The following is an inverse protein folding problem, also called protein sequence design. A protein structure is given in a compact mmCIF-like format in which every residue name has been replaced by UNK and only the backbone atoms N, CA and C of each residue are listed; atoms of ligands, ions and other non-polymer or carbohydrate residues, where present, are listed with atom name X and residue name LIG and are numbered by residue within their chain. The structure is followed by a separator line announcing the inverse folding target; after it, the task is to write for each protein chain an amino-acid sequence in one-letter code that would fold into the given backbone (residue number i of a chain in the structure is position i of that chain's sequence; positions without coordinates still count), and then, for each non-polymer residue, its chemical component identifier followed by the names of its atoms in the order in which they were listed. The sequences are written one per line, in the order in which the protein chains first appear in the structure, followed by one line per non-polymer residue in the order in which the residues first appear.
data_IF_743116004761
#
_entry.id   IF_743116004761
#
_cell.length_a   1.000
_cell.length_b   1.000
_cell.length_c   1.000
_cell.angle_alpha   90.00
_cell.angle_beta   90.00
_cell.angle_gamma   90.00
#
_symmetry.space_group_name_H-M   'P 1'
#
loop_
_entity.id
_entity.type
_entity.pdbx_description
1 polymer ?
#
# COMPACT_ATOMS: atom_id res chain seq x y z
N UNK A 1 2.82 -11.63 -18.28
CA UNK A 1 2.75 -11.98 -16.89
C UNK A 1 1.96 -13.21 -16.85
N UNK A 2 2.82 -14.00 -16.64
CA UNK A 2 2.04 -15.58 -16.42
C UNK A 2 0.75 -15.71 -15.91
N UNK A 3 -0.09 -16.20 -15.88
CA UNK A 3 -0.56 -16.49 -14.56
C UNK A 3 -0.68 -16.48 -13.48
N UNK A 4 -1.36 -16.35 -12.30
CA UNK A 4 -1.68 -17.13 -11.14
C UNK A 4 -1.72 -18.18 -10.78
N UNK A 5 -1.39 -19.11 -10.04
CA UNK A 5 -1.89 -19.84 -9.80
C UNK A 5 -3.46 -20.32 -9.31
N UNK A 6 -4.16 -21.49 -10.07
CA UNK A 6 -5.43 -21.48 -10.18
C UNK A 6 -5.92 -21.09 -8.99
N UNK A 7 -5.59 -21.38 -7.78
CA UNK A 7 -5.62 -21.03 -6.12
C UNK A 7 -5.54 -19.60 -5.38
N UNK A 8 -4.68 -18.31 -6.55
CA UNK A 8 -4.70 -17.41 -6.22
C UNK A 8 -6.03 -16.95 -6.82
N UNK A 9 -6.20 -16.95 -8.30
CA UNK A 9 -7.16 -16.22 -8.77
C UNK A 9 -8.59 -16.45 -8.40
N UNK A 10 -8.99 -17.86 -7.72
CA UNK A 10 -10.16 -18.50 -6.88
C UNK A 10 -10.36 -17.57 -5.74
N UNK A 11 -8.98 -17.48 -4.95
CA UNK A 11 -8.72 -16.78 -3.73
C UNK A 11 -9.31 -15.31 -4.38
N UNK A 12 -8.91 -14.83 -5.08
CA UNK A 12 -9.14 -12.77 -5.53
C UNK A 12 -10.66 -13.32 -6.22
N UNK A 13 -11.19 -14.03 -6.49
CA UNK A 13 -12.73 -14.31 -6.81
C UNK A 13 -13.71 -14.02 -5.74
N UNK A 14 -13.24 -14.86 -4.39
CA UNK A 14 -13.77 -14.91 -3.57
C UNK A 14 -13.54 -13.52 -2.90
N UNK A 15 -12.61 -13.11 -2.56
CA UNK A 15 -12.62 -11.48 -1.84
C UNK A 15 -13.40 -10.96 -2.84
N UNK A 16 -13.31 -10.85 -4.24
CA UNK A 16 -14.05 -9.47 -4.56
C UNK A 16 -15.69 -9.84 -4.70
N UNK A 17 -15.86 -11.33 -4.64
CA UNK A 17 -17.97 -11.77 -4.05
C UNK A 17 -17.63 -11.07 -2.64
N UNK A 18 -17.10 -11.52 -1.82
CA UNK A 18 -17.52 -11.05 -0.27
C UNK A 18 -17.09 -9.67 -0.34
N UNK A 19 -16.64 -9.32 -0.78
CA UNK A 19 -16.40 -7.39 -0.66
C UNK A 19 -17.79 -7.07 -1.62
N UNK A 20 -18.42 -7.16 -2.25
CA UNK A 20 -19.14 -6.81 -3.19
C UNK A 20 -20.52 -7.54 -1.84
N UNK A 21 -20.73 -8.11 -1.39
CA UNK A 21 -21.65 -8.80 -0.54
C UNK A 21 -21.70 -7.81 0.44
N UNK A 22 -20.35 -7.76 1.14
CA UNK A 22 -20.16 -6.89 2.41
C UNK A 22 -20.86 -5.29 2.15
N UNK A 23 -20.74 -5.17 1.03
CA UNK A 23 -21.29 -4.00 0.77
C UNK A 23 -22.72 -3.49 0.44
N UNK A 24 -23.02 -4.99 -0.21
CA UNK A 24 -24.51 -4.99 0.36
C UNK A 24 -25.67 -5.12 1.24
N UNK A 25 -24.46 -5.95 2.00
CA UNK A 25 -24.92 -5.70 3.89
C UNK A 25 -25.13 -4.44 4.43
N UNK A 26 -24.23 -3.33 4.28
CA UNK A 26 -24.01 -2.23 4.80
C UNK A 26 -24.91 -1.40 4.22
N UNK A 27 -25.84 -1.42 2.76
CA UNK A 27 -26.26 -0.74 2.21
C UNK A 27 -27.94 -0.81 3.10
N UNK A 28 -28.15 -2.35 3.86
CA UNK A 28 -29.02 -2.70 4.75
C UNK A 28 -29.14 -2.15 5.96
N UNK A 29 -27.96 -2.78 6.40
CA UNK A 29 -27.71 -2.37 8.44
C UNK A 29 -27.70 -1.07 8.51
N UNK A 30 -26.94 -0.56 7.56
CA UNK A 30 -26.55 1.36 7.83
C UNK A 30 -27.42 2.37 7.48
N UNK A 31 -28.33 1.83 6.11
CA UNK A 31 -29.16 2.92 5.80
C UNK A 31 -28.99 3.53 4.68
N UNK A 32 -27.25 3.84 4.27
CA UNK A 32 -26.26 4.90 4.26
C UNK A 32 -27.44 5.44 2.78
N UNK A 33 -27.96 4.70 2.21
CA UNK A 33 -28.21 5.11 0.66
C UNK A 33 -29.71 5.94 0.86
N UNK A 34 -30.21 6.07 2.24
CA UNK A 34 -31.45 6.67 2.74
C UNK A 34 -30.64 8.43 2.97
N UNK A 35 -29.71 8.57 3.99
CA UNK A 35 -29.13 9.12 4.29
C UNK A 35 -28.47 10.10 3.15
N UNK A 36 -27.72 9.58 1.79
CA UNK A 36 -27.30 10.25 0.68
C UNK A 36 -27.09 9.38 -0.23
N UNK A 37 -27.68 8.78 -1.53
CA UNK A 37 -27.72 7.65 -2.21
C UNK A 37 -26.63 8.00 -3.06
N UNK A 38 -26.12 9.02 -3.21
CA UNK A 38 -24.27 9.52 -3.99
C UNK A 38 -23.55 8.88 -3.38
N UNK A 39 -23.75 9.52 -1.71
CA UNK A 39 -22.41 8.90 -0.62
C UNK A 39 -22.46 7.44 -0.50
N UNK A 40 -23.47 6.47 -0.54
CA UNK A 40 -23.79 4.76 -0.50
C UNK A 40 -23.04 4.35 -2.12
N UNK A 41 -23.73 5.60 -3.43
CA UNK A 41 -22.75 5.04 -4.41
C UNK A 41 -21.44 5.03 -4.57
N UNK A 42 -21.12 5.97 -4.16
CA UNK A 42 -19.39 6.65 -4.66
C UNK A 42 -18.61 6.10 -3.75
N UNK A 43 -19.00 5.99 -2.24
CA UNK A 43 -18.38 4.30 -1.47
C UNK A 43 -18.16 2.87 -2.27
N UNK A 44 -19.45 2.79 -2.58
CA UNK A 44 -19.06 1.10 -3.48
C UNK A 44 -18.73 1.35 -4.37
N UNK A 45 -18.64 1.88 -5.31
CA UNK A 45 -17.68 2.37 -5.95
C UNK A 45 -16.49 2.68 -6.32
N UNK A 46 -15.55 3.13 -5.29
CA UNK A 46 -14.08 3.14 -5.04
C UNK A 46 -13.94 1.94 -4.08
N UNK A 47 -14.87 1.36 -3.63
CA UNK A 47 -14.42 -0.17 -2.85
C UNK A 47 -14.46 -1.25 -3.76
N UNK A 48 -14.80 -0.63 -4.67
CA UNK A 48 -15.05 -2.28 -5.86
C UNK A 48 -14.50 -2.03 -7.15
N UNK A 49 -13.59 -0.92 -7.18
CA UNK A 49 -12.67 -0.88 -7.88
C UNK A 49 -11.77 -1.96 -8.01
N UNK A 50 -11.30 -2.14 -9.34
CA UNK A 50 -10.30 -3.28 -10.04
C UNK A 50 -8.88 -2.94 -9.29
N UNK A 51 -8.49 -4.27 -8.74
CA UNK A 51 -6.92 -4.36 -8.11
C UNK A 51 -6.53 -5.58 -8.04
N UNK A 52 -5.15 -5.29 -7.15
CA UNK A 52 -4.12 -6.48 -6.99
C UNK A 52 -4.84 -7.61 -6.17
N UNK A 53 -5.88 -7.01 -5.16
CA UNK A 53 -5.83 -7.53 -3.94
C UNK A 53 -4.99 -8.61 -2.76
N UNK A 54 -4.00 -7.37 -3.06
CA UNK A 54 -2.54 -8.03 -2.49
C UNK A 54 -2.89 -8.25 -0.93
N UNK A 55 -3.23 -7.10 -0.20
CA UNK A 55 -3.32 -7.40 1.01
C UNK A 55 -4.68 -8.16 1.42
N UNK A 56 -6.03 -8.49 1.41
CA UNK A 56 -6.47 -9.45 1.52
C UNK A 56 -6.08 -11.04 1.21
N UNK A 57 -5.54 -10.99 0.10
CA UNK A 57 -4.95 -12.30 -0.49
C UNK A 57 -3.85 -13.02 0.89
N UNK A 58 -2.46 -11.71 1.13
CA UNK A 58 -1.78 -12.30 2.43
C UNK A 58 -2.64 -12.84 3.84
N UNK A 59 -3.39 -11.70 4.17
CA UNK A 59 -4.42 -12.66 5.13
C UNK A 59 -4.50 -13.62 5.32
N UNK A 60 -5.30 -14.52 4.48
CA UNK A 60 -6.48 -15.23 3.61
C UNK A 60 -4.90 -16.63 3.65
N UNK A 61 -3.65 -16.35 2.98
CA UNK A 61 -2.67 -17.35 2.46
C UNK A 61 -2.11 -17.84 4.38
N UNK A 62 -1.78 -16.37 4.40
CA UNK A 62 -1.07 -16.64 6.24
C UNK A 62 -1.96 -17.13 7.03
N UNK A 63 -3.33 -17.17 7.50
CA UNK A 63 -4.53 -18.22 7.97
C UNK A 63 -4.49 -19.41 7.65
N UNK A 64 -4.88 -19.52 6.54
CA UNK A 64 -4.73 -21.23 5.46
C UNK A 64 -3.23 -21.47 5.86
N UNK A 65 -2.15 -20.77 5.87
CA UNK A 65 -0.74 -21.91 6.06
C UNK A 65 -0.59 -22.28 7.35
N UNK A 66 -1.20 -21.49 8.79
CA UNK A 66 -1.09 -21.95 9.89
C UNK A 66 -2.57 -22.92 10.70
N UNK A 67 -3.67 -22.77 10.14
CA UNK A 67 -4.60 -23.32 10.66
C UNK A 67 -4.03 -24.41 10.61
N UNK A 68 -4.79 -25.91 11.44
CA UNK A 68 -4.66 -27.48 10.83
C UNK A 68 -5.07 -28.04 9.52
N UNK A 69 -4.81 -28.51 8.52
CA UNK A 69 -5.02 -29.18 7.59
C UNK A 69 -6.34 -29.29 7.34
N UNK A 70 -7.10 -30.27 8.43
CA UNK A 70 -8.15 -30.56 8.09
C UNK A 70 -9.43 -29.73 8.56
N UNK A 71 -8.95 -28.43 9.19
CA UNK A 71 -10.28 -27.59 9.23
C UNK A 71 -10.65 -26.99 7.89
N UNK A 72 -12.00 -26.55 8.28
CA UNK A 72 -12.56 -26.65 6.82
C UNK A 72 -12.73 -25.09 6.88
N UNK A 73 -12.38 -23.93 6.23
CA UNK A 73 -12.44 -22.83 5.98
C UNK A 73 -13.87 -22.03 5.54
N UNK A 74 -14.55 -21.36 6.27
CA UNK A 74 -15.34 -20.82 6.97
C UNK A 74 -15.27 -19.76 5.46
N UNK A 75 -16.14 -19.51 5.21
CA UNK A 75 -16.62 -17.58 4.32
C UNK A 75 -16.84 -17.06 5.16
N UNK A 76 -16.85 -16.58 6.48
CA UNK A 76 -16.38 -15.64 7.35
C UNK A 76 -14.68 -14.78 6.97
N UNK A 77 -14.15 -15.97 7.01
CA UNK A 77 -12.25 -15.50 6.51
C UNK A 77 -12.70 -14.78 5.11
N UNK A 78 -12.81 -14.94 4.22
CA UNK A 78 -12.95 -14.19 3.29
C UNK A 78 -13.78 -12.79 3.53
N UNK A 79 -15.03 -13.26 4.21
CA UNK A 79 -15.95 -12.00 4.71
C UNK A 79 -15.09 -10.93 5.53
N UNK A 80 -14.12 -11.44 6.34
CA UNK A 80 -12.78 -10.97 7.12
C UNK A 80 -11.99 -10.09 6.57
N UNK A 81 -11.56 -10.71 5.75
CA UNK A 81 -10.20 -10.33 4.87
C UNK A 81 -11.07 -9.28 4.02
N UNK A 82 -11.96 -8.90 4.12
CA UNK A 82 -12.50 -7.24 3.44
C UNK A 82 -12.09 -6.31 4.11
N UNK A 83 -11.73 -6.24 5.57
CA UNK A 83 -11.59 -5.26 6.60
C UNK A 83 -10.33 -4.74 6.24
N UNK A 84 -8.94 -5.61 5.09
CA UNK A 84 -7.93 -4.69 5.32
C UNK A 84 -8.03 -4.37 3.90
N UNK A 85 -9.01 -4.82 3.14
CA UNK A 85 -9.43 -3.87 1.83
C UNK A 85 -10.33 -2.62 1.86
N UNK A 86 -10.81 -2.54 2.96
CA UNK A 86 -11.37 -1.30 3.59
C UNK A 86 -10.50 -0.52 3.99
N UNK A 87 -9.85 -0.68 4.97
CA UNK A 87 -8.39 -0.24 5.59
C UNK A 87 -7.77 0.44 4.23
N UNK A 88 -7.35 -0.18 3.47
CA UNK A 88 -6.54 0.07 2.34
C UNK A 88 -7.42 1.08 1.40
N UNK A 89 -8.71 1.05 1.51
CA UNK A 89 -9.74 2.13 0.69
C UNK A 89 -9.65 3.47 1.38
N UNK A 90 -9.71 3.20 3.18
CA UNK A 90 -9.62 4.16 3.98
C UNK A 90 -8.32 5.39 3.98
N UNK A 91 -7.11 4.52 3.88
CA UNK A 91 -6.57 5.17 3.49
C UNK A 91 -5.98 5.60 2.19
N UNK A 92 -6.45 5.52 1.31
CA UNK A 92 -6.25 5.92 -0.13
C UNK A 92 -7.33 6.82 -0.64
N UNK A 93 -8.30 6.96 0.14
CA UNK A 93 -9.23 8.48 0.53
C UNK A 93 -8.70 9.49 1.27
N UNK A 94 -7.97 9.42 1.97
CA UNK A 94 -7.76 10.19 2.98
C UNK A 94 -5.77 11.07 1.95
N UNK A 95 -5.19 9.94 1.36
CA UNK A 95 -4.37 10.15 0.45
C UNK A 95 -4.50 11.18 -0.57
N UNK A 96 -5.53 10.88 -1.03
CA UNK A 96 -5.91 11.37 -2.11
C UNK A 96 -6.34 13.09 -1.74
N UNK A 97 -6.57 13.17 -0.62
CA UNK A 97 -6.99 14.37 -0.29
C UNK A 97 -5.51 15.21 -0.02
N UNK A 98 -4.92 15.02 0.73
CA UNK A 98 -3.30 14.86 1.33
C UNK A 98 -2.74 15.13 -0.09
N UNK A 99 -2.57 14.68 -0.78
CA UNK A 99 -1.93 14.90 -1.90
C UNK A 99 -3.04 15.29 -3.18
N UNK A 100 -3.77 15.68 -3.13
CA UNK A 100 -4.67 16.97 -3.93
C UNK A 100 -4.52 16.09 -5.06
N UNK A 101 -4.79 14.85 -5.11
CA UNK A 101 -4.49 13.95 -6.71
C UNK A 101 -5.82 13.91 -6.88
N UNK A 102 -6.18 13.91 -8.37
CA UNK A 102 -7.45 14.47 -9.45
C UNK A 102 -7.80 12.43 -9.98
N UNK A 103 -6.94 11.66 -9.80
CA UNK A 103 -7.57 10.37 -10.56
C UNK A 103 -6.78 9.21 -9.49
N UNK A 104 -7.26 7.96 -9.48
CA UNK A 104 -7.24 7.34 -8.71
C UNK A 104 -7.69 5.98 -9.21
N UNK A 105 -6.69 5.08 -9.97
CA UNK A 105 -6.74 4.06 -10.74
C UNK A 105 -7.68 4.11 -12.37
N UNK A 106 -7.00 5.35 -12.43
CA UNK A 106 -7.59 5.91 -14.29
C UNK A 106 -9.46 6.98 -13.82
N UNK A 107 -9.83 6.66 -12.50
CA UNK A 107 -11.05 7.17 -12.33
C UNK A 107 -10.78 8.40 -11.27
N UNK A 108 -11.66 9.23 -11.15
CA UNK A 108 -12.00 10.44 -10.50
C UNK A 108 -11.99 9.81 -8.72
N UNK A 109 -10.49 11.00 -8.05
CA UNK A 109 -10.68 10.08 -6.76
C UNK A 109 -12.00 10.83 -5.96
N UNK A 110 -12.58 10.30 -5.18
CA UNK A 110 -13.91 10.00 -3.71
C UNK A 110 -14.07 11.65 -3.79
N UNK A 111 -12.78 12.46 -3.58
CA UNK A 111 -13.15 13.76 -2.78
C UNK A 111 -13.46 14.35 -4.45
N UNK A 112 -13.44 14.33 -5.62
CA UNK A 112 -12.97 14.85 -6.86
C UNK A 112 -15.18 14.76 -7.34
N UNK A 113 -15.40 13.44 -6.89
CA UNK A 113 -16.49 13.33 -7.16
C UNK A 113 -17.61 13.66 -6.50
N UNK A 114 -17.32 13.47 -4.90
CA UNK A 114 -18.35 14.21 -3.78
C UNK A 114 -18.33 15.47 -4.20
N UNK A 115 -17.39 16.19 -4.33
CA UNK A 115 -17.84 17.75 -4.65
C UNK A 115 -18.66 18.37 -5.74
N UNK A 116 -18.80 17.53 -6.82
CA UNK A 116 -19.73 17.17 -7.26
C UNK A 116 -21.33 17.24 -7.47
N UNK A 117 -21.69 16.50 -6.44
CA UNK A 117 -22.76 16.32 -5.46
C UNK A 117 -23.68 17.99 -5.60
N UNK A 118 -23.32 18.65 -5.36
CA UNK A 118 -24.32 20.55 -5.68
C UNK A 118 -23.27 21.13 -6.04
N UNK A 119 -23.98 21.85 -7.13
CA UNK A 119 -23.71 23.59 -7.46
C UNK A 119 -22.89 24.35 -7.04
N UNK A 120 -22.02 24.59 -6.61
CA UNK A 120 -21.68 25.38 -5.87
C UNK A 120 -20.33 26.17 -5.77
N UNK A 121 -20.04 27.24 -5.71
CA UNK A 121 -18.55 27.60 -5.95
C UNK A 121 -17.29 27.18 -4.91
N UNK A 122 -17.74 26.56 -3.71
CA UNK A 122 -17.24 25.84 -2.85
C UNK A 122 -16.88 24.44 -3.15
N UNK A 123 -17.23 24.67 -4.48
CA UNK A 123 -17.01 22.32 -5.01
C UNK A 123 -15.54 21.73 -4.55
N UNK A 124 -14.79 22.43 -4.21
CA UNK A 124 -13.40 21.88 -4.02
C UNK A 124 -13.47 21.24 -2.53
N UNK A 125 -13.90 22.87 -1.59
CA UNK A 125 -13.69 22.39 -0.33
C UNK A 125 -14.42 21.50 0.30
N UNK A 126 -15.63 21.53 -0.22
CA UNK A 126 -16.72 20.92 -0.64
C UNK A 126 -16.62 18.96 -0.46
N UNK A 127 -15.53 18.86 -1.91
CA UNK A 127 -15.06 17.66 -2.01
C UNK A 127 -14.13 17.29 -1.18
N UNK A 128 -13.14 17.82 -0.85
CA UNK A 128 -12.18 17.55 0.64
C UNK A 128 -13.35 17.06 2.07
N UNK A 129 -14.32 18.06 2.18
CA UNK A 129 -14.97 18.44 3.86
C UNK A 129 -15.64 16.62 3.41
N UNK A 130 -16.39 16.30 2.33
CA UNK A 130 -16.89 15.05 2.30
C UNK A 130 -16.14 13.94 2.16
N UNK A 131 -15.44 14.25 1.62
CA UNK A 131 -14.12 12.90 1.31
C UNK A 131 -13.75 12.41 2.42
N UNK A 132 -12.97 13.79 3.36
CA UNK A 132 -12.25 12.83 4.99
C UNK A 132 -13.68 12.10 5.43
N UNK A 133 -15.15 12.96 5.69
CA UNK A 133 -16.15 11.81 6.26
C UNK A 133 -16.14 10.55 5.77
N UNK A 134 -16.38 10.42 4.41
CA UNK A 134 -16.60 9.21 3.60
C UNK A 134 -15.24 8.36 4.00
N UNK A 135 -14.46 9.02 4.11
CA UNK A 135 -12.86 8.35 4.76
C UNK A 135 -12.96 7.40 6.01
N UNK A 136 -13.60 8.05 7.14
CA UNK A 136 -13.81 7.78 8.35
C UNK A 136 -15.28 6.73 8.33
N UNK A 137 -16.22 7.13 7.09
CA UNK A 137 -17.07 5.70 7.22
C UNK A 137 -16.50 4.86 6.77
N UNK A 138 -15.21 4.36 5.97
CA UNK A 138 -14.92 3.54 5.99
C UNK A 138 -14.26 2.62 6.43
N UNK A 139 -13.09 3.68 7.17
CA UNK A 139 -12.55 2.94 8.45
C UNK A 139 -13.55 2.08 9.68
N UNK A 140 -14.64 2.81 9.79
CA UNK A 140 -15.88 2.56 10.76
C UNK A 140 -16.26 1.06 10.05
N UNK A 141 -16.24 1.25 8.94
CA UNK A 141 -17.21 -0.29 7.88
C UNK A 141 -15.82 -1.13 8.56
N UNK A 142 -14.48 -0.81 8.25
CA UNK A 142 -13.22 -1.97 8.11
C UNK A 142 -13.36 -2.41 9.22
N UNK A 143 -13.78 -1.71 10.59
CA UNK A 143 -13.79 -2.43 11.94
C UNK A 143 -14.81 -3.57 11.86
N UNK A 144 -15.99 -3.02 11.24
CA UNK A 144 -17.09 -3.93 11.25
C UNK A 144 -17.10 -5.41 10.96
N UNK A 145 -16.73 -5.15 9.51
CA UNK A 145 -16.04 -6.41 9.05
C UNK A 145 -15.15 -7.02 9.61
N UNK A 146 -14.19 -6.83 9.74
CA UNK A 146 -13.13 -7.46 10.80
C UNK A 146 -14.16 -8.13 12.57
N UNK A 147 -15.10 -7.55 12.48
CA UNK A 147 -15.89 -7.74 13.72
C UNK A 147 -16.57 -9.59 13.21
N UNK A 148 -17.25 -9.30 12.62
CA UNK A 148 -17.62 -10.78 11.48
C UNK A 148 -16.98 -11.90 11.55
N UNK A 149 -15.48 -12.12 11.84
CA UNK A 149 -14.83 -12.93 11.84
C UNK A 149 -15.44 -14.39 12.87
N UNK A 150 -15.49 -15.15 12.55
CA UNK A 150 -15.64 -16.34 13.24
C UNK A 150 -14.38 -17.42 14.07
N UNK A 151 -13.79 -16.79 15.05
CA UNK A 151 -12.51 -17.49 15.38
C UNK A 151 -12.83 -17.22 17.10
N UNK A 152 -11.76 -18.13 17.59
CA UNK A 152 -11.87 -17.91 19.31
C UNK A 152 -11.86 -16.28 19.25
N UNK A 153 -12.53 -15.84 20.72
CA UNK A 153 -13.11 -14.63 20.47
C UNK A 153 -11.16 -13.98 21.26
N UNK A 154 -10.56 -14.72 21.96
CA UNK A 154 -9.09 -13.99 22.67
C UNK A 154 -8.26 -13.80 21.12
N UNK A 155 -8.08 -14.88 20.18
CA UNK A 155 -7.16 -14.55 18.92
C UNK A 155 -8.15 -13.25 18.36
N UNK A 156 -9.37 -13.28 18.01
CA UNK A 156 -10.27 -12.40 17.68
C UNK A 156 -9.63 -11.05 17.87
N UNK A 157 -9.77 -10.69 19.09
CA UNK A 157 -9.17 -9.81 20.20
C UNK A 157 -8.05 -9.60 20.19
N UNK A 158 -7.18 -10.45 19.96
CA UNK A 158 -5.36 -9.71 19.51
C UNK A 158 -5.29 -9.50 18.21
N UNK A 159 -6.24 -10.16 17.33
CA UNK A 159 -5.95 -9.51 16.02
C UNK A 159 -6.69 -8.58 15.65
N UNK A 160 -8.16 -8.36 16.36
CA UNK A 160 -8.05 -7.28 16.05
C UNK A 160 -7.13 -5.91 16.72
N UNK A 161 -6.56 -5.46 17.81
CA UNK A 161 -5.98 -4.77 18.24
C UNK A 161 -4.35 -4.49 17.70
N UNK A 162 -4.36 -5.62 16.74
CA UNK A 162 -2.70 -5.43 15.63
C UNK A 162 -3.39 -5.01 14.82
N UNK A 163 -4.45 -4.69 14.08
CA UNK A 163 -5.19 -4.04 12.87
C UNK A 163 -5.51 -2.77 13.16
N UNK A 164 -6.09 -2.18 14.59
CA UNK A 164 -6.09 -1.16 14.67
C UNK A 164 -4.94 0.02 14.96
N UNK A 165 -3.64 -0.71 15.98
CA UNK A 165 -2.62 -0.59 16.52
C UNK A 165 -1.85 0.04 14.43
N UNK A 166 -1.90 -0.63 13.37
CA UNK A 166 -1.55 -1.31 12.07
C UNK A 166 -2.08 0.30 11.61
N UNK A 167 -3.94 0.48 11.98
CA UNK A 167 -4.02 1.85 11.28
C UNK A 167 -3.42 2.92 11.75
N UNK A 168 -3.06 2.74 13.24
CA UNK A 168 -2.52 4.18 13.98
C UNK A 168 -1.01 4.69 13.19
N UNK A 169 -0.21 3.45 13.29
CA UNK A 169 0.84 3.68 12.52
C UNK A 169 1.35 4.09 10.91
N UNK A 170 0.04 3.20 10.34
CA UNK A 170 -0.47 4.30 8.66
C UNK A 170 -0.55 5.95 9.07
N UNK A 171 -1.69 6.08 10.03
CA UNK A 171 -1.29 7.36 10.10
C UNK A 171 -0.56 8.44 10.39
N UNK A 172 0.45 7.66 11.57
CA UNK A 172 1.49 8.64 12.07
C UNK A 172 2.52 8.48 10.88
N UNK A 173 2.76 7.44 9.63
CA UNK A 173 3.71 7.44 8.66
C UNK A 173 3.08 8.68 7.53
N UNK A 174 2.07 8.86 7.09
CA UNK A 174 1.47 9.93 6.45
C UNK A 174 1.82 11.17 6.94
N UNK A 175 1.49 11.46 8.08
CA UNK A 175 1.84 12.44 9.00
C UNK A 175 3.50 12.94 9.01
N UNK A 176 4.20 11.74 9.25
CA UNK A 176 5.87 12.04 9.15
C UNK A 176 6.00 12.22 7.40
N UNK A 177 5.16 11.61 6.54
CA UNK A 177 5.48 12.21 4.86
C UNK A 177 5.49 13.23 4.67
N UNK A 178 4.39 14.31 5.10
CA UNK A 178 3.67 15.35 5.14
C UNK A 178 4.82 16.31 5.30
N UNK A 179 5.51 15.96 6.75
CA UNK A 179 6.20 16.77 6.94
C UNK A 179 7.62 16.77 6.39
N UNK A 180 7.91 15.66 6.02
CA UNK A 180 9.30 15.42 5.17
C UNK A 180 9.24 16.25 3.48
N UNK A 181 7.76 16.43 3.35
CA UNK A 181 7.29 16.81 2.16
C UNK A 181 8.24 18.68 1.88
N UNK A 182 7.97 19.23 3.25
CA UNK A 182 8.08 20.79 3.28
C UNK A 182 9.22 21.10 4.05
N UNK A 183 10.25 19.56 4.52
CA UNK A 183 11.59 19.98 5.17
C UNK A 183 12.40 20.25 4.14
N UNK A 184 13.60 20.53 4.81
CA UNK A 184 15.03 20.92 3.70
C UNK A 184 15.41 19.25 4.11
N UNK A 185 15.87 18.89 2.53
CA UNK A 185 16.32 17.42 2.16
C UNK A 185 17.99 17.26 3.32
N UNK A 186 18.19 18.24 3.49
CA UNK A 186 19.44 18.10 4.32
C UNK A 186 19.39 17.58 5.63
N UNK A 187 18.58 17.89 6.06
CA UNK A 187 18.02 16.97 7.65
C UNK A 187 17.62 16.06 7.47
N UNK A 188 16.96 15.38 6.56
CA UNK A 188 16.15 13.82 6.48
C UNK A 188 17.44 12.95 6.36
N UNK A 189 17.77 11.79 6.92
CA UNK A 189 18.71 11.29 7.33
C UNK A 189 17.62 9.57 6.05
N UNK A 190 18.48 8.91 5.96
CA UNK A 190 18.39 7.03 5.26
C UNK A 190 17.55 6.66 6.05
N UNK A 191 17.42 6.65 7.77
CA UNK A 191 16.57 5.91 8.85
C UNK A 191 15.82 6.34 8.42
N UNK A 192 15.66 8.09 8.28
CA UNK A 192 13.99 8.47 8.94
C UNK A 192 13.01 7.94 7.34
N UNK A 193 13.60 8.04 6.18
CA UNK A 193 12.93 7.45 4.85
C UNK A 193 12.58 5.58 5.44
N UNK A 194 13.39 5.12 5.76
CA UNK A 194 13.13 3.97 6.31
C UNK A 194 11.96 3.77 7.45
N UNK A 195 12.20 4.46 8.30
CA UNK A 195 11.35 4.79 8.83
C UNK A 195 9.42 5.07 8.32
N UNK A 196 9.55 6.16 7.80
CA UNK A 196 8.46 6.72 7.45
C UNK A 196 7.92 5.27 6.06
N UNK A 197 8.85 4.92 5.49
CA UNK A 197 8.40 3.49 4.80
C UNK A 197 7.69 2.63 5.22
N UNK A 198 8.26 2.29 6.55
CA UNK A 198 7.97 1.30 7.45
C UNK A 198 6.25 1.32 8.08
N UNK A 199 6.01 2.53 8.65
CA UNK A 199 4.96 3.22 9.14
C UNK A 199 3.59 3.07 7.82
N UNK A 200 4.15 4.31 6.81
CA UNK A 200 2.98 4.41 5.92
C UNK A 200 3.00 3.37 4.85
N UNK A 201 3.38 2.29 4.25
CA UNK A 201 3.38 0.68 3.82
C UNK A 201 2.88 0.07 3.99
N UNK A 202 4.86 -0.18 4.84
CA UNK A 202 4.86 -1.81 5.32
C UNK A 202 3.93 -2.27 6.21
N UNK A 203 3.51 -1.52 7.38
CA UNK A 203 2.58 -2.34 8.35
C UNK A 203 1.75 -2.32 7.85
N UNK A 204 0.52 -1.54 7.03
CA UNK A 204 -0.62 -1.86 6.55
C UNK A 204 -0.50 -3.15 5.08
N UNK A 205 0.57 -2.94 4.45
CA UNK A 205 0.32 -3.47 3.12
C UNK A 205 0.63 -5.57 3.24
N UNK A 206 1.81 -5.21 3.90
CA UNK A 206 2.27 -6.89 4.40
C UNK A 206 2.47 -7.37 5.78
N UNK A 207 2.76 -6.41 6.52
CA UNK A 207 3.07 -6.82 8.18
C UNK A 207 1.40 -6.74 8.63
N UNK A 208 0.62 -6.24 8.90
CA UNK A 208 -0.98 -6.64 9.67
C UNK A 208 -1.59 -7.58 8.40
N UNK A 209 -1.54 -7.97 7.23
CA UNK A 209 -2.13 -8.71 6.61
C UNK A 209 -1.79 -10.49 7.00
N UNK A 210 -0.04 -10.22 6.98
CA UNK A 210 -0.06 -11.50 7.68
C UNK A 210 0.20 -11.65 8.96
N UNK A 211 0.55 -10.51 9.59
CA UNK A 211 0.29 -10.75 11.31
C UNK A 211 -1.27 -11.29 11.48
N UNK A 212 -2.37 -10.62 11.21
CA UNK A 212 -3.32 -10.87 11.86
C UNK A 212 -3.95 -12.35 11.19
N UNK A 213 -3.84 -13.07 10.05
CA UNK A 213 -3.70 -14.25 9.31
C UNK A 213 -3.65 -15.34 10.19
N UNK A 214 -2.23 -14.95 10.78
CA UNK A 214 -1.68 -16.06 11.50
C UNK A 214 -1.96 -15.83 12.86
N UNK A 215 -2.62 -14.65 13.52
CA UNK A 215 -2.70 -15.28 14.90
C UNK A 215 -3.92 -15.47 15.12
N UNK A 216 -5.30 -15.16 13.89
CA UNK A 216 -6.41 -15.77 13.91
C UNK A 216 -6.06 -17.28 13.55
N UNK A 217 -5.38 -17.87 13.25
CA UNK A 217 -5.09 -19.34 12.72
C UNK A 217 -4.00 -20.48 13.94
N UNK A 218 -3.85 -18.98 14.83
CA UNK A 218 -3.56 -19.78 16.02
C UNK A 218 -1.71 -20.24 15.91
N UNK A 219 -1.24 -19.27 15.24
CA UNK A 219 0.13 -19.30 15.31
C UNK A 219 1.25 -19.13 16.52
N UNK A 220 2.16 -19.75 16.75
CA UNK A 220 3.24 -19.87 17.70
C UNK A 220 3.58 -18.33 17.71
N UNK A 221 3.79 -17.62 19.31
CA UNK A 221 4.61 -16.06 19.35
C UNK A 221 6.07 -15.97 18.22
N UNK A 222 6.60 -16.77 18.26
CA UNK A 222 8.14 -16.74 17.41
C UNK A 222 7.68 -16.35 16.04
N UNK A 223 6.74 -17.34 15.34
CA UNK A 223 6.21 -16.95 13.70
C UNK A 223 5.75 -15.82 13.72
N UNK A 224 4.89 -15.28 14.72
CA UNK A 224 4.20 -14.13 14.72
C UNK A 224 5.40 -12.98 14.52
N UNK A 225 6.66 -12.73 15.41
CA UNK A 225 7.29 -11.94 15.31
C UNK A 225 7.89 -12.03 14.11
N UNK A 226 8.50 -13.04 13.59
CA UNK A 226 9.24 -13.03 12.07
C UNK A 226 8.43 -12.81 11.14
N UNK A 227 6.80 -13.00 10.88
CA UNK A 227 5.75 -12.85 10.19
C UNK A 227 5.98 -11.10 10.10
N UNK A 228 6.08 -10.60 11.51
CA UNK A 228 5.97 -9.18 11.33
C UNK A 228 7.49 -8.52 10.42
N UNK A 229 8.51 -8.94 10.84
CA UNK A 229 9.55 -8.95 10.48
C UNK A 229 9.96 -8.97 8.90
N UNK A 230 9.52 -10.08 8.51
CA UNK A 230 8.93 -9.96 7.24
C UNK A 230 8.24 -9.63 6.17
N UNK A 231 7.08 -9.34 6.90
CA UNK A 231 6.18 -7.93 6.58
C UNK A 231 7.03 -6.50 6.44
N UNK A 232 7.54 -6.14 6.91
CA UNK A 232 8.35 -5.10 7.35
C UNK A 232 9.32 -5.04 6.32
N UNK A 233 10.18 -5.61 5.81
CA UNK A 233 11.57 -5.87 5.17
C UNK A 233 10.31 -6.19 3.25
N UNK A 234 9.34 -6.75 3.34
CA UNK A 234 8.79 -7.07 2.00
C UNK A 234 8.38 -5.43 1.61
N UNK A 235 7.53 -4.87 2.36
CA UNK A 235 7.23 -3.35 2.48
C UNK A 235 7.75 -2.51 2.01
N UNK A 236 9.26 -2.48 2.86
CA UNK A 236 10.27 -1.23 2.16
C UNK A 236 10.67 -1.01 0.78
N UNK A 237 10.88 -2.86 0.57
CA UNK A 237 11.39 -3.15 -0.84
C UNK A 237 9.97 -2.42 -1.84
N UNK A 238 9.11 -2.78 -1.62
CA UNK A 238 7.97 -2.57 -2.28
C UNK A 238 7.53 -1.12 -2.69
N UNK A 239 8.09 0.15 -1.38
CA UNK A 239 7.72 1.36 -1.21
C UNK A 239 8.91 1.64 -2.19
N UNK A 240 10.25 1.52 -1.98
CA UNK A 240 11.58 1.42 -2.70
C UNK A 240 10.98 1.42 -4.54
N UNK A 241 10.67 0.29 -4.79
CA UNK A 241 9.89 -0.65 -6.05
C UNK A 241 8.74 0.86 -6.53
N UNK A 242 7.89 1.20 -6.16
CA UNK A 242 7.08 2.20 -6.07
C UNK A 242 7.83 3.59 -6.55
N UNK A 243 8.62 3.97 -5.31
CA UNK A 243 8.83 5.12 -5.92
C UNK A 243 10.49 5.21 -6.82
N UNK A 244 10.81 3.80 -7.50
CA UNK A 244 11.63 3.74 -8.91
C UNK A 244 10.80 3.72 -10.21
N UNK A 245 9.32 2.89 -9.66
CA UNK A 245 8.01 2.98 -10.95
C UNK A 245 7.83 4.78 -11.09
N UNK A 246 7.88 5.53 -10.43
CA UNK A 246 7.10 6.87 -10.30
C UNK A 246 8.00 7.54 -10.82
N UNK A 247 9.51 7.51 -11.26
CA UNK A 247 10.58 8.57 -11.61
C UNK A 247 10.83 7.52 -12.62
N UNK A 248 11.17 5.73 -12.59
CA UNK A 248 11.53 5.68 -14.18
C UNK A 248 10.86 5.21 -15.35
N UNK A 249 9.41 4.84 -14.87
CA UNK A 249 8.86 3.86 -15.51
C UNK A 249 8.04 5.49 -16.37
N UNK A 250 7.12 4.27 -17.55
CA UNK A 250 6.15 5.16 -18.54
C UNK A 250 4.84 5.45 -18.02
N UNK A 251 4.20 6.59 -18.34
CA UNK A 251 2.89 7.33 -17.75
C UNK A 251 1.66 6.14 -17.88
N UNK A 252 1.92 5.31 -19.45
CA UNK A 252 1.25 4.18 -19.60
C UNK A 252 1.43 2.93 -18.33
N UNK A 253 1.96 3.00 -17.76
CA UNK A 253 2.48 1.90 -16.52
C UNK A 253 1.97 2.43 -15.14
N UNK A 254 1.96 3.63 -14.91
CA UNK A 254 2.12 3.92 -13.39
C UNK A 254 0.28 4.56 -13.21
N UNK A 255 -0.70 4.52 -13.96
CA UNK A 255 -2.20 4.99 -13.93
C UNK A 255 -2.52 6.25 -13.50
N UNK A 256 -1.21 7.07 -13.20
CA UNK A 256 -1.18 8.81 -12.66
C UNK A 256 -0.41 9.38 -13.52
N UNK A 257 -0.34 11.26 -13.48
CA UNK A 257 0.36 11.47 -14.23
C UNK A 257 1.71 10.84 -13.53
N UNK A 258 2.95 11.23 -14.43
CA UNK A 258 4.22 10.84 -14.43
C UNK A 258 5.04 11.95 -13.79
N UNK A 259 4.42 13.15 -13.59
CA UNK A 259 5.19 14.08 -12.63
C UNK A 259 4.29 14.00 -11.37
N UNK A 260 3.42 13.38 -10.75
CA UNK A 260 3.05 13.81 -9.72
C UNK A 260 4.05 13.25 -8.64
N UNK A 261 4.58 11.95 -8.14
CA UNK A 261 5.47 11.61 -7.33
C UNK A 261 6.84 12.91 -7.71
N UNK A 262 6.97 13.26 -8.47
CA UNK A 262 7.96 14.33 -8.58
C UNK A 262 7.33 15.86 -8.01
N UNK A 263 6.03 16.35 -8.23
CA UNK A 263 5.35 17.23 -7.87
C UNK A 263 5.36 17.53 -6.37
N UNK A 264 4.94 16.30 -5.66
CA UNK A 264 5.12 16.30 -4.20
C UNK A 264 6.32 16.16 -3.56
N UNK A 265 7.45 16.57 -4.04
CA UNK A 265 8.56 16.45 -3.75
C UNK A 265 8.93 15.39 -2.34
N UNK A 266 8.16 14.21 -2.57
CA UNK A 266 8.84 13.56 -2.07
C UNK A 266 10.48 12.99 -1.26
N UNK A 267 11.26 13.01 -0.13
CA UNK A 267 11.97 12.66 0.09
C UNK A 267 12.16 11.21 0.44
N UNK A 268 12.15 10.43 -0.52
CA UNK A 268 12.77 9.28 -1.56
C UNK A 268 14.06 8.58 -1.25
N UNK A 269 14.72 7.62 -0.89
CA UNK A 269 15.55 6.87 -0.99
C UNK A 269 16.44 7.29 -2.53
N UNK A 270 15.60 7.34 -3.01
CA UNK A 270 16.56 8.27 -4.47
C UNK A 270 16.59 9.18 -4.45
N UNK A 271 16.22 10.44 -3.79
CA UNK A 271 16.79 11.58 -3.39
C UNK A 271 17.05 11.60 -2.48
N UNK A 272 17.36 11.24 -1.60
CA UNK A 272 18.65 11.55 -0.16
C UNK A 272 20.21 10.22 -0.71
N UNK A 273 19.85 9.78 -1.10
CA UNK A 273 21.05 8.63 -1.63
C UNK A 273 21.60 9.82 -3.16
N UNK A 274 20.67 10.30 -3.54
CA UNK A 274 21.51 11.42 -5.07
C UNK A 274 22.46 12.72 -4.26
N UNK A 275 21.29 12.84 -2.82
CA UNK A 275 21.46 14.30 -2.40
C UNK A 275 22.99 14.43 -1.69
N UNK A 276 22.96 12.95 -1.19
CA UNK A 276 24.57 12.94 -0.45
C UNK A 276 25.54 12.08 -0.80
N UNK A 277 25.52 11.69 -2.13
CA UNK A 277 26.86 11.62 -3.26
C UNK A 277 26.84 12.44 -4.52
N UNK A 278 26.06 13.44 -4.68
CA UNK A 278 26.58 14.30 -5.46
C UNK A 278 27.39 15.42 -4.90
N UNK A 279 28.23 16.09 -6.21
CA UNK A 279 29.50 17.05 -5.70
C UNK A 279 28.56 18.39 -5.73
N UNK A 280 29.16 19.05 -5.22
CA UNK A 280 28.77 20.91 -5.15
C UNK A 280 27.75 21.17 -6.03
N UNK A 281 28.36 21.63 -6.99
CA UNK A 281 27.98 21.95 -8.24
C UNK A 281 26.40 21.10 -8.79
N UNK A 282 26.37 19.91 -8.83
CA UNK A 282 25.59 19.00 -9.44
C UNK A 282 24.59 18.79 -7.69
N UNK A 283 24.64 19.14 -6.55
CA UNK A 283 23.81 19.01 -5.77
C UNK A 283 22.94 20.37 -5.89
N UNK A 284 24.00 21.62 -5.91
CA UNK A 284 22.92 22.96 -6.64
C UNK A 284 21.87 22.56 -7.38
N UNK A 285 22.15 22.24 -8.74
CA UNK A 285 21.18 22.24 -9.83
C UNK A 285 20.23 20.89 -9.29
N UNK A 286 20.80 19.73 -8.36
CA UNK A 286 19.81 19.16 -8.57
C UNK A 286 18.53 19.66 -7.11
N UNK A 287 18.71 20.44 -6.45
CA UNK A 287 18.50 20.76 -5.29
C UNK A 287 16.82 22.13 -6.01
N UNK A 288 17.48 22.90 -7.29
CA UNK A 288 17.15 23.46 -7.57
C UNK A 288 15.69 23.06 -8.41
N UNK A 289 16.27 22.10 -8.97
CA UNK A 289 15.13 21.48 -9.77
C UNK A 289 13.83 20.47 -9.19
N UNK A 290 14.77 20.45 -7.50
CA UNK A 290 13.30 19.41 -7.13
C UNK A 290 12.70 20.19 -5.90
N UNK A 291 13.42 21.35 -5.69
CA UNK A 291 12.61 22.52 -5.22
C UNK A 291 11.19 23.61 -5.66
N UNK A 292 11.52 23.11 -7.34
CA UNK A 292 10.50 24.17 -8.57
C UNK A 292 9.34 23.50 -8.11
N UNK A 293 8.29 25.10 -7.49
CA UNK A 293 6.84 24.56 -7.71
C UNK A 293 6.21 23.72 -8.84
N UNK A 294 6.48 24.21 -10.19
CA UNK A 294 6.02 23.41 -11.11
C UNK A 294 7.30 22.50 -12.11
N UNK A 295 6.95 21.27 -11.72
CA UNK A 295 8.03 20.84 -12.54
C UNK A 295 7.21 20.25 -14.17
N UNK A 296 8.43 20.22 -14.69
CA UNK A 296 8.04 19.74 -16.10
C UNK A 296 8.41 18.41 -16.52
N UNK A 297 8.28 17.93 -17.79
CA UNK A 297 9.09 16.37 -18.53
C UNK A 297 10.44 17.03 -18.60
N UNK A 298 10.64 17.99 -18.76
CA UNK A 298 12.60 17.85 -18.62
C UNK A 298 13.07 18.49 -17.24
N UNK A 299 12.05 18.53 -16.51
CA UNK A 299 12.66 18.35 -15.03
C UNK A 299 13.09 16.94 -14.37
N UNK A 300 12.13 15.84 -15.27
CA UNK A 300 11.85 14.65 -14.99
C UNK A 300 13.04 14.28 -15.20
N UNK A 301 13.66 14.33 -16.86
CA UNK A 301 14.88 13.89 -17.67
C UNK A 301 15.68 14.40 -17.39
N UNK A 302 15.74 15.45 -16.55
CA UNK A 302 17.23 15.74 -16.00
C UNK A 302 17.82 15.30 -14.43
N UNK A 303 16.28 15.06 -13.67
CA UNK A 303 16.34 14.35 -12.37
C UNK A 303 16.93 12.91 -12.38
N UNK A 304 16.25 12.28 -13.88
CA UNK A 304 16.69 10.65 -14.18
C UNK A 304 17.95 10.95 -14.23
N UNK A 305 18.56 11.72 -15.01
CA UNK A 305 19.68 11.71 -15.29
C UNK A 305 21.05 11.71 -14.10
N UNK A 306 20.95 13.01 -13.24
CA UNK A 306 20.75 13.19 -11.55
C UNK A 306 21.12 11.71 -11.20
N UNK A 307 20.41 10.83 -10.81
CA UNK A 307 19.97 9.82 -10.20
C UNK A 307 20.81 8.85 -11.23
N UNK A 308 20.90 8.43 -12.18
CA UNK A 308 21.28 7.78 -12.81
C UNK A 308 23.08 7.64 -12.46
N UNK A 309 23.66 9.28 -12.49
CA UNK A 309 24.75 9.31 -12.49
C UNK A 309 25.59 9.06 -10.89
N UNK A 310 24.49 9.60 -9.64
CA UNK A 310 24.56 9.56 -8.71
C UNK A 310 24.60 7.81 -8.42
N UNK A 311 24.35 7.40 -8.92
CA UNK A 311 24.21 5.63 -8.94
C UNK A 311 22.65 5.31 -7.71
N UNK A 312 21.77 6.23 -7.47
CA UNK A 312 20.57 6.08 -6.91
C UNK A 312 20.05 4.60 -7.68
N UNK A 313 19.92 5.20 -8.46
CA UNK A 313 18.72 3.86 -8.64
C UNK A 313 19.66 2.53 -8.79
N UNK A 314 20.96 2.22 -8.75
CA UNK A 314 21.53 1.04 -8.50
C UNK A 314 21.55 0.85 -6.76
N UNK A 315 21.80 1.54 -6.42
CA UNK A 315 21.85 2.00 -4.38
C UNK A 315 20.51 1.48 -4.46
N UNK A 316 19.36 2.26 -4.70
CA UNK A 316 17.96 1.28 -4.21
C UNK A 316 17.20 0.46 -4.84
N UNK A 317 18.00 -0.55 -6.03
CA UNK A 317 17.92 -1.86 -6.83
C UNK A 317 18.58 -2.64 -6.02
N UNK A 318 19.80 -2.43 -5.04
CA UNK A 318 20.38 -3.40 -4.53
C UNK A 318 19.81 -3.23 -2.81
N UNK A 319 19.04 -2.49 -2.56
CA UNK A 319 18.44 -2.22 -1.26
C UNK A 319 16.78 -3.04 -1.17
N UNK A 320 16.42 -3.04 -2.63
CA UNK A 320 15.18 -3.99 -2.78
C UNK A 320 15.46 -5.44 -2.41
N UNK A 321 17.12 -5.92 -3.34
CA UNK A 321 17.59 -7.02 -3.43
C UNK A 321 17.73 -7.59 -1.54
N UNK A 322 18.66 -7.07 -1.13
CA UNK A 322 19.33 -6.92 0.47
C UNK A 322 17.74 -7.59 1.18
N UNK A 323 16.97 -6.80 1.37
CA UNK A 323 15.47 -6.91 1.61
C UNK A 323 14.69 -8.32 1.10
N UNK A 324 14.59 -8.60 -0.07
CA UNK A 324 13.97 -10.13 -0.32
C UNK A 324 15.26 -10.94 -0.09
N UNK A 325 16.52 -10.70 0.07
CA UNK A 325 17.40 -12.25 0.34
C UNK A 325 16.56 -12.69 2.04
N UNK A 326 17.06 -11.31 2.78
CA UNK A 326 16.49 -11.51 4.52
C UNK A 326 15.07 -11.63 4.62
N UNK A 327 14.03 -11.67 3.50
CA UNK A 327 12.32 -12.05 3.82
C UNK A 327 12.35 -13.80 3.36
N UNK A 328 13.35 -13.98 2.34
CA UNK A 328 12.96 -15.59 1.79
C UNK A 328 14.03 -16.30 2.50
N UNK A 329 15.14 -15.80 3.58
CA UNK A 329 16.03 -16.49 4.72
C UNK A 329 14.92 -16.53 5.86
N UNK A 330 14.10 -15.76 6.19
CA UNK A 330 13.07 -15.83 7.58
C UNK A 330 11.82 -16.43 6.86
N UNK A 331 11.49 -16.59 5.71
CA UNK A 331 10.75 -17.57 5.25
C UNK A 331 10.80 -19.09 5.23
N UNK A 332 11.63 -19.13 5.20
CA UNK A 332 12.73 -20.82 5.00
C UNK A 332 12.29 -21.35 6.54
N UNK A 333 12.72 -20.38 7.13
CA UNK A 333 11.98 -20.84 9.00
C UNK A 333 10.85 -21.05 9.62
N UNK A 334 9.88 -20.40 8.69
CA UNK A 334 8.65 -20.38 9.48
C UNK A 334 7.82 -22.06 9.56
N UNK A 335 7.54 -21.70 10.62
CA UNK A 335 6.16 -23.09 10.81
C UNK A 335 4.83 -22.99 10.24
N UNK A 336 5.08 -22.25 8.85
CA UNK A 336 3.68 -22.40 8.13
C UNK A 336 4.32 -23.77 7.00
N UNK A 337 2.87 -24.35 6.76
CA UNK A 337 2.50 -25.47 5.58
C UNK A 337 3.30 -25.16 4.73
N UNK A 338 4.33 -26.27 4.16
CA UNK A 338 4.91 -25.68 2.70
C UNK A 338 4.20 -25.08 1.73
N UNK A 339 3.33 -25.89 1.07
CA UNK A 339 2.43 -25.61 0.18
C UNK A 339 2.18 -23.71 -0.13
N UNK A 340 1.42 -22.96 1.36
CA UNK A 340 1.32 -21.20 1.60
C UNK A 340 2.94 -21.07 1.51
N UNK A 341 3.81 -21.68 2.11
CA UNK A 341 5.53 -21.44 2.03
C UNK A 341 5.62 -20.32 0.92
N UNK A 342 5.51 -21.80 -0.21
CA UNK A 342 5.69 -21.73 -1.69
C UNK A 342 4.94 -20.36 -1.98
N UNK A 343 3.42 -20.32 -2.44
CA UNK A 343 2.45 -19.86 -2.87
C UNK A 343 2.88 -18.39 -2.12
N UNK A 344 3.29 -18.18 -1.27
CA UNK A 344 3.62 -16.53 -0.75
C UNK A 344 5.06 -16.05 -1.52
N UNK A 345 6.36 -17.10 -1.36
CA UNK A 345 7.27 -16.62 -2.33
C UNK A 345 6.84 -16.24 -3.51
N UNK A 346 6.27 -17.04 -4.09
CA UNK A 346 5.80 -16.87 -5.85
C UNK A 346 4.88 -15.69 -5.63
N UNK A 347 4.19 -14.82 -4.73
CA UNK A 347 3.28 -14.03 -4.80
C UNK A 347 4.39 -12.76 -4.32
N UNK A 348 5.03 -12.70 -3.74
CA UNK A 348 6.25 -12.28 -3.26
C UNK A 348 7.29 -11.57 -4.96
N UNK A 349 7.66 -12.98 -5.50
CA UNK A 349 8.65 -12.85 -6.58
C UNK A 349 8.04 -12.24 -7.60
N UNK A 350 6.47 -12.34 -8.04
CA UNK A 350 6.02 -11.58 -8.98
C UNK A 350 5.67 -10.17 -8.47
N UNK A 351 5.49 -9.89 -7.40
CA UNK A 351 5.29 -8.36 -7.37
C UNK A 351 6.42 -7.36 -7.44
N UNK A 352 7.76 -7.73 -7.70
CA UNK A 352 8.97 -7.28 -7.87
C UNK A 352 9.42 -7.41 -9.10
N UNK A 353 8.97 -8.40 -10.53
CA UNK A 353 9.19 -8.51 -11.42
C UNK A 353 9.08 -6.92 -12.20
N UNK A 354 8.78 -6.18 -12.09
CA UNK A 354 8.80 -4.73 -12.31
C UNK A 354 9.75 -4.16 -12.58
N UNK A 355 10.62 -3.81 -11.06
CA UNK A 355 12.33 -3.71 -10.59
C UNK A 355 13.23 -4.13 -11.42
N UNK A 356 13.09 -5.47 -11.71
CA UNK A 356 13.95 -6.37 -12.35
C UNK A 356 14.12 -5.82 -14.14
N UNK A 357 12.55 -5.91 -14.38
CA UNK A 357 12.30 -4.90 -15.86
C UNK A 357 13.41 -3.56 -15.80
N UNK A 358 13.07 -2.49 -15.02
CA UNK A 358 13.58 -1.64 -14.71
C UNK A 358 15.12 -1.81 -15.31
N UNK A 359 16.08 -2.61 -13.87
CA UNK A 359 16.98 -2.55 -14.00
C UNK A 359 17.79 -3.66 -14.92
N UNK A 360 16.92 -3.76 -15.86
CA UNK A 360 17.51 -4.03 -17.08
C UNK A 360 17.38 -3.30 -18.30
N UNK A 361 16.32 -2.61 -18.11
CA UNK A 361 16.60 -1.22 -19.03
C UNK A 361 18.05 -0.19 -18.99
N UNK A 362 18.19 -0.60 -17.69
CA UNK A 362 19.15 0.68 -17.53
C UNK A 362 20.66 -0.29 -17.35
N UNK A 363 20.89 -1.64 -17.65
CA UNK A 363 22.09 -2.30 -17.65
C UNK A 363 22.79 -2.41 -16.22
N UNK A 364 21.83 -2.64 -15.28
CA UNK A 364 22.50 -2.75 -13.73
C UNK A 364 22.12 -3.94 -13.23
N UNK A 365 23.61 -4.78 -13.31
CA UNK A 365 23.26 -5.87 -12.65
C UNK A 365 22.40 -5.79 -10.75
N UNK A 366 21.72 -7.00 -10.87
CA UNK A 366 21.28 -6.78 -9.12
C UNK A 366 21.54 -8.07 -8.42
#
# INVERSE_FOLDING_TARGET
MLPYSPMIEEAKRQIDRSLEHFMSQIKRDYKLHLVNPILYKSIREFSLRRGKRIRPLLLILSYKGYCPARKRISSSLYHASTCIELLHNFMLIHDDIIDQSHLRRGKPTLHKILGKIVRTKRREKLGYDLGIIAGDIVYALAIDAFLSIREAPQRKERALKYFIQTAAFTAMGEFVDTLHGVENISKIKEKDVFLNYTLKTARYTFDCPLVVGAILAGANEDDIRKLSELGVLIGQAFQIQDDIIGIFDSQKNIGKSILSDLAESKKTLLVCHAYRTLHSSQKRLFIKLFNKPQKTYQDLLAIRKIFLCAGSLHYSLRQIQKRLDATFTILQHLKIRNKYREIIKDVILRLFKHSEGIAHRHHLAI
#
